data_IF_408869918543
#
_entry.id   IF_408869918543
#
_cell.length_a   1.000
_cell.length_b   1.000
_cell.length_c   1.000
_cell.angle_alpha   90.00
_cell.angle_beta   90.00
_cell.angle_gamma   90.00
#
_symmetry.space_group_name_H-M   'P 1'
#
loop_
_entity.id
_entity.type
_entity.pdbx_description
1 polymer ?
#
# COMPACT_ATOMS: atom_id res chain seq x y z
N UNK A 1 9.81 12.62 0.21
CA UNK A 1 8.29 13.54 0.25
C UNK A 1 7.31 12.03 0.43
N UNK A 2 6.22 12.78 1.23
CA UNK A 2 4.92 11.71 1.37
C UNK A 2 3.96 12.02 0.63
N UNK A 3 2.42 11.34 0.13
CA UNK A 3 1.98 11.93 -0.61
C UNK A 3 0.43 11.62 0.84
N UNK A 4 -0.05 13.31 0.62
CA UNK A 4 -0.81 13.29 1.72
C UNK A 4 -1.89 12.48 2.43
N UNK A 5 -2.45 12.03 1.40
CA UNK A 5 -3.61 11.05 1.81
C UNK A 5 -3.48 9.59 1.72
N UNK A 6 -1.83 8.98 1.64
CA UNK A 6 -2.23 7.46 1.03
C UNK A 6 -0.63 7.46 2.28
N UNK A 7 0.38 8.20 3.03
CA UNK A 7 1.37 8.45 3.19
C UNK A 7 2.65 7.13 2.76
N UNK A 8 2.02 7.79 1.45
CA UNK A 8 3.07 6.82 0.29
C UNK A 8 4.30 7.71 0.08
N UNK A 9 5.58 6.77 0.07
CA UNK A 9 6.58 8.07 -0.10
C UNK A 9 7.11 7.86 -1.12
N UNK A 10 7.84 9.17 -1.86
CA UNK A 10 8.13 9.34 -2.91
C UNK A 10 9.36 10.29 -2.97
N UNK A 11 10.19 10.22 -4.68
CA UNK A 11 11.22 11.17 -4.28
C UNK A 11 11.22 11.82 -5.65
N UNK A 12 11.21 13.29 -5.53
CA UNK A 12 11.55 13.97 -7.19
C UNK A 12 12.81 14.10 -7.24
N UNK A 13 13.55 13.67 -8.22
CA UNK A 13 14.56 13.70 -8.47
C UNK A 13 15.14 14.77 -9.52
N UNK A 14 16.00 15.63 -9.67
CA UNK A 14 16.17 16.63 -10.90
C UNK A 14 17.83 16.08 -11.22
N UNK A 15 17.08 15.94 -12.43
CA UNK A 15 18.48 15.36 -13.32
C UNK A 15 18.93 16.39 -14.44
N UNK A 16 20.38 16.50 -14.44
CA UNK A 16 21.05 17.09 -15.97
C UNK A 16 21.49 15.91 -16.74
N UNK A 17 21.13 16.27 -17.84
CA UNK A 17 21.98 15.13 -19.00
C UNK A 17 23.39 15.62 -18.72
N UNK A 18 24.20 14.83 -18.75
CA UNK A 18 26.15 14.89 -19.19
C UNK A 18 26.07 14.07 -20.58
N UNK A 19 27.46 15.21 -21.33
CA UNK A 19 27.60 14.40 -22.32
C UNK A 19 29.17 13.86 -22.41
N UNK A 20 29.35 14.07 -21.62
CA UNK A 20 31.08 13.69 -20.96
C UNK A 20 30.90 11.80 -20.53
N UNK A 21 32.32 11.72 -21.13
CA UNK A 21 32.30 10.32 -20.83
C UNK A 21 32.81 9.83 -19.15
N UNK A 22 31.69 10.04 -18.52
CA UNK A 22 31.56 9.50 -16.58
C UNK A 22 32.41 8.41 -16.72
N UNK A 23 34.32 8.62 -16.37
CA UNK A 23 34.37 7.57 -15.36
C UNK A 23 33.20 7.30 -13.99
N UNK A 24 32.23 6.18 -14.10
CA UNK A 24 31.64 6.01 -12.88
C UNK A 24 32.56 5.68 -11.37
N UNK A 25 32.92 6.74 -10.48
CA UNK A 25 33.68 6.61 -9.26
C UNK A 25 33.19 5.09 -8.18
N UNK A 26 34.27 4.28 -8.31
CA UNK A 26 33.93 3.68 -7.65
C UNK A 26 33.57 4.07 -6.08
N UNK A 27 32.30 3.49 -5.45
CA UNK A 27 31.33 4.64 -4.28
C UNK A 27 32.61 4.02 -3.08
N UNK A 28 32.76 5.09 -2.65
CA UNK A 28 33.25 5.02 -1.12
C UNK A 28 32.66 4.64 -0.71
N UNK A 29 32.58 3.69 0.28
CA UNK A 29 31.35 3.10 0.99
C UNK A 29 31.14 3.70 2.48
N UNK A 30 31.80 4.76 2.40
CA UNK A 30 31.98 5.76 4.01
C UNK A 30 30.66 6.47 3.51
N UNK A 31 29.35 6.40 3.65
CA UNK A 31 28.34 6.83 3.98
C UNK A 31 27.95 6.76 5.20
N UNK A 32 28.25 7.92 6.21
CA UNK A 32 27.87 7.79 7.04
C UNK A 32 26.48 8.11 7.40
N UNK A 33 25.62 6.20 8.05
CA UNK A 33 24.75 6.17 8.23
C UNK A 33 24.81 6.84 9.13
N UNK A 34 23.67 7.69 9.60
CA UNK A 34 23.38 8.14 11.10
C UNK A 34 23.23 6.96 11.68
N UNK A 35 23.49 6.77 13.18
CA UNK A 35 23.24 5.21 13.87
C UNK A 35 21.49 5.81 14.42
N UNK A 36 20.69 5.35 14.00
CA UNK A 36 19.31 5.03 14.04
C UNK A 36 19.32 3.46 14.51
N UNK A 37 18.09 4.00 16.07
CA UNK A 37 17.90 2.66 15.92
C UNK A 37 15.92 2.50 15.35
N UNK A 38 15.65 0.96 14.90
CA UNK A 38 14.07 1.36 13.98
C UNK A 38 13.53 -0.04 14.47
N UNK A 39 12.07 -0.22 14.09
CA UNK A 39 11.74 -1.00 14.19
C UNK A 39 10.67 -1.07 13.29
N UNK A 40 9.79 -2.55 12.82
CA UNK A 40 8.64 -2.25 12.03
C UNK A 40 8.41 -3.33 12.51
N UNK A 41 6.95 -3.22 12.93
CA UNK A 41 5.61 -4.74 13.43
C UNK A 41 4.32 -4.46 12.13
N UNK A 42 3.99 -5.87 11.50
CA UNK A 42 2.43 -5.67 11.07
C UNK A 42 1.79 -6.00 12.18
N UNK A 43 0.92 -4.85 12.22
CA UNK A 43 -0.09 -4.35 13.21
C UNK A 43 -1.48 -5.88 12.95
N UNK A 44 -1.54 -6.40 14.07
CA UNK A 44 -2.72 -7.31 14.62
C UNK A 44 -3.66 -6.79 14.67
N UNK A 45 -4.99 -7.89 14.83
CA UNK A 45 -6.60 -6.98 14.71
C UNK A 45 -6.64 -6.46 16.65
N UNK A 46 -5.82 -7.02 17.11
CA UNK A 46 -5.35 -6.19 18.93
C UNK A 46 -4.84 -5.22 18.52
N UNK A 47 -3.72 -4.68 17.94
CA UNK A 47 -3.74 -3.29 17.41
C UNK A 47 -4.13 -2.52 17.16
N UNK A 48 -5.13 -2.66 16.29
CA UNK A 48 -5.91 -1.97 15.90
C UNK A 48 -7.45 -1.75 16.10
N UNK A 49 -8.09 -2.84 16.93
CA UNK A 49 -8.95 -2.41 17.97
C UNK A 49 -8.96 -1.44 19.48
N UNK A 50 -7.23 -2.09 19.70
CA UNK A 50 -7.15 -1.74 21.21
C UNK A 50 -5.55 -1.02 21.38
N UNK A 51 -5.02 -1.49 22.30
CA UNK A 51 -3.43 -0.51 22.82
C UNK A 51 -2.48 -1.46 21.67
N UNK A 52 -1.30 -0.69 21.16
CA UNK A 52 -0.06 -1.55 20.47
C UNK A 52 0.58 -1.89 20.97
N UNK A 53 1.26 -3.30 21.16
CA UNK A 53 1.89 -4.58 21.68
C UNK A 53 3.35 -3.89 21.09
N UNK A 54 4.14 -3.58 21.87
CA UNK A 54 5.55 -3.26 21.37
C UNK A 54 6.33 -4.72 21.78
N UNK A 55 6.64 -5.21 20.77
CA UNK A 55 7.90 -6.73 21.09
C UNK A 55 9.11 -6.00 22.15
N UNK A 56 9.32 -6.83 22.72
CA UNK A 56 10.52 -6.42 24.03
C UNK A 56 11.52 -6.08 23.58
N UNK A 57 12.16 -6.83 22.72
CA UNK A 57 13.57 -6.41 21.95
C UNK A 57 13.66 -5.07 21.53
N UNK A 58 12.39 -4.64 20.35
CA UNK A 58 12.24 -3.05 19.60
C UNK A 58 12.01 -2.00 21.06
N UNK A 59 11.29 -2.27 22.25
CA UNK A 59 10.97 -1.18 23.29
C UNK A 59 12.02 -1.05 23.88
N UNK A 60 12.70 -2.13 24.08
CA UNK A 60 14.41 -1.73 24.96
C UNK A 60 15.25 -1.24 23.54
N UNK A 61 15.28 -1.58 22.37
CA UNK A 61 16.70 -1.25 21.65
C UNK A 61 15.98 0.32 21.38
N UNK A 62 14.99 0.20 20.47
CA UNK A 62 14.76 1.81 19.48
C UNK A 62 13.69 2.29 20.52
N UNK A 63 13.30 2.21 21.59
CA UNK A 63 12.42 3.83 22.80
C UNK A 63 13.26 4.00 23.95
N UNK A 64 12.91 5.55 23.74
CA UNK A 64 13.19 5.70 25.59
C UNK A 64 12.99 5.03 26.16
N UNK A 65 14.35 4.51 27.65
CA UNK A 65 14.00 3.86 28.52
C UNK A 65 13.13 3.90 29.83
N UNK A 66 12.51 3.24 29.95
CA UNK A 66 11.63 3.17 31.30
C UNK A 66 12.15 3.37 32.59
N UNK A 67 11.69 3.98 33.45
CA UNK A 67 12.17 3.60 35.30
C UNK A 67 11.09 2.57 35.40
N UNK A 68 12.20 1.59 35.98
CA UNK A 68 11.91 0.17 35.74
C UNK A 68 11.82 -0.10 37.32
N UNK A 69 12.14 1.51 38.39
CA UNK A 69 11.78 1.01 39.72
C UNK A 69 10.56 1.54 40.25
N UNK A 70 9.82 2.14 39.38
CA UNK A 70 8.40 2.26 39.40
C UNK A 70 7.17 1.16 39.44
N UNK A 71 6.18 1.02 40.16
CA UNK A 71 5.16 -0.14 40.58
C UNK A 71 4.31 -0.38 39.00
N UNK A 72 4.31 0.75 38.28
CA UNK A 72 4.06 1.07 37.16
C UNK A 72 4.48 1.86 36.53
N UNK A 73 6.16 1.26 35.71
CA UNK A 73 6.68 1.95 34.61
C UNK A 73 6.27 2.59 33.51
N UNK A 74 6.02 3.82 32.99
CA UNK A 74 4.98 4.34 32.37
C UNK A 74 5.71 5.73 31.84
N UNK A 75 5.53 5.97 30.45
CA UNK A 75 6.64 7.18 29.92
C UNK A 75 5.57 7.98 29.05
N UNK A 76 6.03 9.30 28.61
CA UNK A 76 5.01 10.11 27.77
C UNK A 76 6.22 9.62 26.40
N UNK A 77 5.54 9.11 24.93
CA UNK A 77 6.40 9.21 23.79
C UNK A 77 5.83 10.66 22.98
N UNK A 78 6.87 11.13 22.36
CA UNK A 78 6.34 12.48 21.09
C UNK A 78 7.07 12.12 19.92
N UNK A 79 5.94 11.39 19.57
CA UNK A 79 7.21 10.91 17.82
C UNK A 79 6.39 12.04 16.98
N UNK A 80 7.02 12.18 15.69
CA UNK A 80 6.64 13.13 14.38
C UNK A 80 6.32 11.73 13.09
N UNK A 81 5.54 12.53 12.55
CA UNK A 81 5.17 11.65 11.50
C UNK A 81 6.00 12.61 10.05
N UNK A 82 5.26 11.87 8.77
CA UNK A 82 6.21 11.74 7.76
C UNK A 82 6.06 13.41 7.18
N UNK A 83 4.30 13.72 7.51
CA UNK A 83 3.76 14.89 7.93
C UNK A 83 4.51 16.20 8.19
N UNK A 84 5.14 15.84 9.20
CA UNK A 84 5.51 16.89 10.25
C UNK A 84 4.29 16.65 11.76
N UNK A 85 3.71 16.04 11.22
CA UNK A 85 2.64 16.00 12.67
C UNK A 85 3.00 15.45 13.80
N UNK A 86 2.79 15.71 14.90
CA UNK A 86 3.30 15.26 16.40
C UNK A 86 2.15 14.46 16.92
N UNK A 87 2.88 13.25 17.25
CA UNK A 87 1.57 12.30 17.95
C UNK A 87 2.48 12.10 19.39
N UNK A 88 1.29 11.87 20.43
CA UNK A 88 1.89 11.90 21.94
C UNK A 88 1.08 10.41 22.28
N UNK A 89 2.22 9.25 22.84
CA UNK A 89 1.82 8.09 23.32
C UNK A 89 2.21 7.77 24.50
N UNK A 90 1.22 6.83 25.26
CA UNK A 90 1.47 6.81 26.82
C UNK A 90 2.23 5.26 26.17
N UNK A 91 3.75 4.83 26.74
CA UNK A 91 3.94 3.45 26.87
C UNK A 91 3.96 3.34 28.09
N UNK A 92 3.97 2.24 28.36
CA UNK A 92 3.57 1.63 29.99
C UNK A 92 4.14 -0.10 29.65
N UNK A 93 4.80 -0.39 30.77
CA UNK A 93 5.14 -1.91 30.45
C UNK A 93 3.81 -2.15 32.02
N UNK A 94 3.03 -2.85 31.60
CA UNK A 94 1.91 -3.84 32.60
C UNK A 94 1.47 -5.08 32.21
N UNK A 95 0.63 -5.75 32.89
CA UNK A 95 -0.12 -6.77 32.47
C UNK A 95 0.35 -8.32 33.16
N UNK A 96 -0.08 -9.28 32.77
CA UNK A 96 0.05 -10.53 33.25
C UNK A 96 0.22 -11.70 32.38
N UNK A 97 1.13 -11.79 31.75
CA UNK A 97 2.63 -11.86 31.66
C UNK A 97 2.93 -10.15 31.36
N UNK A 98 3.96 -9.17 31.77
CA UNK A 98 4.16 -8.31 31.44
C UNK A 98 5.01 -7.66 30.39
N UNK A 99 4.27 -6.98 29.68
CA UNK A 99 4.58 -6.11 28.13
C UNK A 99 4.66 -5.07 28.01
N UNK A 100 5.26 -4.62 26.88
CA UNK A 100 5.24 -3.15 26.61
C UNK A 100 4.38 -3.04 25.82
N UNK A 101 3.32 -1.61 26.22
CA UNK A 101 1.71 -1.27 25.23
C UNK A 101 2.46 0.01 24.88
N UNK A 102 1.51 0.64 23.69
CA UNK A 102 1.62 1.75 23.51
C UNK A 102 -0.01 2.01 23.75
N UNK A 103 -0.61 2.77 25.01
CA UNK A 103 -1.88 3.20 25.09
C UNK A 103 -2.62 4.63 24.76
N UNK A 104 -2.74 5.21 25.71
CA UNK A 104 -3.27 6.70 25.48
C UNK A 104 -2.80 7.10 24.09
N UNK A 105 -3.31 7.70 23.09
CA UNK A 105 -2.88 8.48 22.09
C UNK A 105 -2.85 7.55 20.75
N UNK A 106 -2.79 6.22 20.79
CA UNK A 106 -2.53 4.77 20.07
C UNK A 106 -3.87 4.94 19.01
N UNK A 107 -5.26 4.97 19.55
CA UNK A 107 -6.37 4.68 18.73
C UNK A 107 -6.86 5.92 18.12
N UNK A 108 -6.44 6.64 18.36
CA UNK A 108 -6.59 8.69 17.78
C UNK A 108 -5.66 8.42 16.62
N UNK A 109 -4.12 7.90 16.86
CA UNK A 109 -3.47 7.62 15.47
C UNK A 109 -3.86 6.57 14.85
N UNK A 110 -4.48 5.34 14.64
CA UNK A 110 -4.73 4.47 14.23
C UNK A 110 -6.35 5.08 13.79
N UNK A 111 -7.38 5.53 13.92
CA UNK A 111 -8.59 6.05 13.47
C UNK A 111 -7.88 7.14 12.40
N UNK A 112 -7.18 8.11 12.38
CA UNK A 112 -6.85 8.94 11.60
C UNK A 112 -6.12 8.92 10.35
N UNK A 113 -5.18 8.19 10.96
CA UNK A 113 -4.24 7.26 9.80
C UNK A 113 -5.10 5.98 9.09
N UNK A 114 -6.64 5.71 9.54
CA UNK A 114 -7.15 4.41 9.09
C UNK A 114 -6.33 3.07 8.55
N UNK A 115 -5.45 3.06 9.66
CA UNK A 115 -4.65 1.83 10.07
C UNK A 115 -5.70 0.16 9.93
N UNK A 116 -5.31 -0.79 9.11
CA UNK A 116 -5.95 -1.54 9.55
C UNK A 116 -4.96 -2.86 9.85
N UNK A 117 -5.58 -3.71 10.67
CA UNK A 117 -4.43 -4.89 10.43
C UNK A 117 -4.08 -5.45 9.33
N UNK A 118 -2.79 -5.88 9.41
CA UNK A 118 -1.31 -6.29 8.04
C UNK A 118 -0.78 -4.68 7.53
N UNK A 119 -1.39 -3.51 8.29
CA UNK A 119 -0.56 -2.77 7.95
C UNK A 119 0.43 -2.58 8.68
N UNK A 120 1.35 -1.99 8.87
CA UNK A 120 3.56 -1.85 8.91
C UNK A 120 3.63 -0.37 9.86
N UNK A 121 4.08 -0.63 10.48
CA UNK A 121 4.35 0.76 11.61
C UNK A 121 5.58 0.50 11.70
N UNK A 122 6.22 1.48 11.69
CA UNK A 122 7.65 2.10 11.61
C UNK A 122 8.13 3.00 12.55
N UNK A 123 8.65 2.29 13.78
CA UNK A 123 9.60 3.72 14.76
C UNK A 123 11.12 3.53 14.07
N UNK A 124 10.88 4.92 14.23
CA UNK A 124 12.60 5.56 14.39
C UNK A 124 13.39 6.14 15.41
N UNK A 125 14.20 5.90 16.04
CA UNK A 125 14.31 7.10 17.17
C UNK A 125 16.15 7.38 16.67
N UNK A 126 16.49 9.09 16.15
CA UNK A 126 17.83 9.15 16.15
C UNK A 126 18.56 9.09 17.04
N UNK A 127 20.14 9.75 16.81
CA UNK A 127 20.88 9.48 18.16
C UNK A 127 20.87 10.80 19.37
N UNK A 128 19.95 11.67 18.72
CA UNK A 128 19.63 12.84 19.87
C UNK A 128 18.18 12.32 20.89
N UNK A 129 17.64 11.30 20.17
CA UNK A 129 16.75 11.09 21.06
C UNK A 129 15.09 11.08 20.72
N UNK A 130 15.38 12.06 19.12
CA UNK A 130 13.98 11.98 18.50
C UNK A 130 13.34 10.80 17.92
N UNK A 131 11.95 10.74 18.02
CA UNK A 131 11.46 9.70 17.83
C UNK A 131 10.44 10.39 16.54
N UNK A 132 10.26 9.18 15.56
CA UNK A 132 9.85 9.43 14.55
C UNK A 132 8.97 8.10 14.35
N UNK A 133 7.67 8.48 13.58
CA UNK A 133 6.93 6.55 13.52
C UNK A 133 5.73 7.38 12.15
N UNK A 134 6.16 6.57 11.37
CA UNK A 134 6.20 6.03 9.69
C UNK A 134 5.17 4.76 9.61
N UNK A 135 4.40 4.88 8.30
CA UNK A 135 3.37 3.92 8.09
C UNK A 135 4.03 3.28 6.81
N UNK A 136 3.46 1.93 6.32
CA UNK A 136 3.33 0.94 5.61
C UNK A 136 2.07 0.54 5.39
N UNK A 137 1.31 0.99 4.35
CA UNK A 137 0.13 0.07 4.28
C UNK A 137 0.41 -1.35 3.39
N UNK A 138 -0.38 -2.16 3.50
CA UNK A 138 -0.71 -3.64 3.32
C UNK A 138 -1.36 -3.18 2.16
N UNK A 139 -0.66 -4.01 0.77
CA UNK A 139 -0.65 -4.04 -0.50
C UNK A 139 -2.46 -4.00 -0.99
N UNK A 140 -3.19 -4.94 -0.15
CA UNK A 140 -4.54 -4.62 -0.23
C UNK A 140 -5.67 -3.59 -0.20
N UNK A 141 -5.17 -2.06 0.47
CA UNK A 141 -5.59 -1.02 0.51
C UNK A 141 -5.24 -0.30 -0.53
N UNK A 142 -4.46 -0.38 -1.62
CA UNK A 142 -4.51 0.39 -2.29
C UNK A 142 -4.95 1.07 -3.48
N UNK A 143 -6.22 0.45 -3.06
CA UNK A 143 -7.30 1.11 -3.99
C UNK A 143 -7.58 2.56 -4.39
N UNK A 144 -7.06 3.53 -3.94
CA UNK A 144 -6.63 4.36 -4.59
C UNK A 144 -5.77 4.42 -6.16
N UNK A 145 -6.97 4.44 -7.01
CA UNK A 145 -6.36 4.72 -8.38
C UNK A 145 -6.46 6.12 -8.80
N UNK A 146 -4.93 6.82 -9.03
CA UNK A 146 -5.02 7.91 -8.93
C UNK A 146 -5.81 8.29 -10.37
N UNK A 147 -6.64 9.20 -10.27
CA UNK A 147 -7.55 10.04 -11.72
C UNK A 147 -6.26 9.84 -12.35
N UNK A 148 -6.37 9.01 -14.17
CA UNK A 148 -5.07 9.27 -14.68
C UNK A 148 -5.72 10.25 -15.58
N UNK A 149 -5.13 11.60 -15.62
CA UNK A 149 -5.28 12.58 -16.56
C UNK A 149 -5.66 12.60 -18.04
N UNK A 150 -4.46 11.07 -18.35
CA UNK A 150 -4.11 11.00 -19.43
C UNK A 150 -3.62 9.25 -19.39
N UNK A 151 -3.71 8.77 -20.55
CA UNK A 151 -3.38 7.42 -20.77
C UNK A 151 -1.89 7.01 -19.99
N UNK A 152 -1.74 5.37 -20.26
CA UNK A 152 -0.29 5.19 -19.56
C UNK A 152 0.45 5.17 -20.86
N UNK A 153 -0.11 5.13 -21.73
CA UNK A 153 0.60 5.43 -23.07
C UNK A 153 1.32 6.17 -23.30
N UNK A 154 0.47 7.21 -22.92
CA UNK A 154 0.63 8.87 -23.36
C UNK A 154 1.20 9.04 -22.45
N UNK A 155 1.34 9.01 -20.61
CA UNK A 155 2.73 9.13 -20.06
C UNK A 155 4.18 8.24 -20.56
N UNK A 156 4.15 7.20 -20.64
CA UNK A 156 5.47 6.74 -21.44
C UNK A 156 6.23 7.26 -22.62
N UNK A 157 5.09 7.75 -23.55
CA UNK A 157 5.56 8.70 -24.86
C UNK A 157 6.60 9.78 -23.82
N UNK A 158 5.17 10.97 -23.20
CA UNK A 158 6.24 12.23 -22.10
C UNK A 158 7.38 11.96 -21.55
N UNK A 159 7.44 10.33 -21.09
CA UNK A 159 8.37 10.57 -19.96
C UNK A 159 10.06 10.44 -21.28
N UNK A 160 9.87 9.50 -22.03
CA UNK A 160 10.51 9.45 -23.53
C UNK A 160 10.90 11.12 -23.85
N UNK A 161 10.22 11.89 -24.48
CA UNK A 161 10.45 12.84 -24.82
C UNK A 161 10.67 13.87 -23.95
N UNK A 162 10.19 13.87 -22.72
CA UNK A 162 11.01 14.74 -21.71
C UNK A 162 12.72 14.80 -21.66
N UNK A 163 12.75 13.59 -21.51
CA UNK A 163 14.46 13.44 -21.26
C UNK A 163 15.19 13.40 -22.71
N UNK A 164 14.55 13.20 -23.69
CA UNK A 164 15.43 13.86 -25.41
C UNK A 164 15.01 15.36 -24.97
N UNK A 165 14.36 15.52 -24.89
CA UNK A 165 14.24 17.36 -24.76
C UNK A 165 15.35 18.14 -24.15
N UNK A 166 14.99 16.86 -22.68
CA UNK A 166 16.49 17.83 -21.98
C UNK A 166 17.92 17.56 -22.16
N UNK A 167 18.23 16.27 -23.13
CA UNK A 167 18.99 15.92 -23.53
C UNK A 167 19.66 17.01 -24.71
N UNK A 168 18.73 17.26 -25.62
CA UNK A 168 18.90 18.35 -26.75
C UNK A 168 19.23 19.34 -26.26
N UNK A 169 18.61 19.65 -25.36
CA UNK A 169 18.11 20.97 -24.87
C UNK A 169 19.46 21.76 -23.07
N UNK A 170 19.77 20.95 -23.10
CA UNK A 170 21.15 20.49 -21.80
C UNK A 170 20.14 21.14 -20.75
N UNK A 171 19.37 20.75 -20.37
CA UNK A 171 17.86 21.38 -19.38
C UNK A 171 17.79 20.41 -17.98
N UNK A 172 17.35 20.89 -17.36
CA UNK A 172 17.15 19.90 -16.26
C UNK A 172 15.71 19.33 -16.56
N UNK A 173 15.33 18.23 -16.18
CA UNK A 173 13.90 17.15 -16.00
C UNK A 173 13.94 16.85 -14.49
N UNK A 174 12.60 16.70 -14.14
CA UNK A 174 12.65 15.76 -12.71
C UNK A 174 12.01 14.54 -13.00
N UNK A 175 12.80 13.61 -12.39
CA UNK A 175 11.69 12.51 -12.36
C UNK A 175 11.39 12.06 -10.93
N UNK A 176 10.01 11.41 -10.68
CA UNK A 176 9.19 10.53 -9.79
C UNK A 176 9.78 9.15 -9.49
N UNK A 177 10.02 8.92 -8.32
CA UNK A 177 10.67 7.79 -7.75
C UNK A 177 9.84 7.30 -6.75
N UNK A 178 8.86 6.40 -7.12
CA UNK A 178 8.52 5.51 -5.60
C UNK A 178 8.93 4.35 -5.51
N UNK A 179 9.40 3.75 -4.47
CA UNK A 179 10.65 2.46 -4.34
C UNK A 179 9.31 1.55 -3.88
N UNK A 180 7.96 1.55 -3.69
CA UNK A 180 7.27 0.48 -3.72
C UNK A 180 6.67 -0.31 -4.87
N UNK A 181 6.95 -1.67 -5.29
CA UNK A 181 6.49 -2.48 -6.06
C UNK A 181 5.81 -3.56 -6.01
N UNK A 182 5.13 -4.00 -6.69
CA UNK A 182 4.14 -5.31 -6.70
C UNK A 182 4.76 -6.40 -7.81
N UNK A 183 4.90 -8.04 -7.56
CA UNK A 183 4.84 -8.66 -8.32
C UNK A 183 4.36 -10.03 -7.97
N UNK A 184 3.90 -10.87 -9.02
CA UNK A 184 2.65 -11.81 -9.42
C UNK A 184 3.71 -13.35 -8.97
N UNK A 185 3.17 -13.82 -8.26
CA UNK A 185 3.22 -15.78 -7.41
C UNK A 185 2.62 -15.79 -8.30
N UNK A 186 2.35 -17.51 -8.81
CA UNK A 186 1.98 -18.48 -8.86
C UNK A 186 2.03 -19.22 -7.53
N UNK A 187 0.42 -19.25 -7.06
CA UNK A 187 0.35 -20.03 -5.45
C UNK A 187 0.11 -21.47 -5.71
N UNK A 188 -0.31 -22.16 -4.60
CA UNK A 188 0.29 -23.97 -5.16
C UNK A 188 -1.23 -24.44 -5.34
N UNK A 189 -2.41 -23.82 -5.91
CA UNK A 189 -3.61 -23.44 -6.59
C UNK A 189 -3.42 -22.98 -7.59
N UNK A 190 -2.24 -22.70 -8.38
CA UNK A 190 -2.51 -22.13 -9.35
C UNK A 190 -3.54 -20.55 -8.86
N UNK A 191 -3.81 -20.15 -8.10
CA UNK A 191 -3.70 -18.67 -7.84
C UNK A 191 -2.98 -17.55 -8.27
N UNK A 192 -2.88 -16.91 -9.18
CA UNK A 192 -2.32 -15.59 -8.84
C UNK A 192 -2.23 -14.88 -8.11
N UNK A 193 -1.18 -14.61 -6.92
CA UNK A 193 -0.96 -13.80 -6.21
C UNK A 193 -0.06 -12.74 -6.01
N UNK A 194 -0.61 -11.41 -5.43
CA UNK A 194 0.71 -10.08 -5.59
C UNK A 194 1.17 -9.94 -4.55
N UNK A 195 2.02 -10.03 -4.39
CA UNK A 195 3.05 -9.51 -3.47
C UNK A 195 3.90 -8.07 -3.50
N UNK A 196 4.02 -7.51 -2.41
CA UNK A 196 3.98 -5.96 -2.05
C UNK A 196 5.64 -5.78 -1.86
N UNK A 197 6.57 -5.44 -2.68
CA UNK A 197 7.77 -5.09 -1.79
C UNK A 197 8.74 -3.86 -2.05
N UNK A 198 9.62 -3.16 -1.26
CA UNK A 198 10.37 -2.01 -1.60
C UNK A 198 12.03 -2.32 -2.06
N UNK A 199 12.09 -1.12 -3.21
CA UNK A 199 13.06 -1.75 -3.30
C UNK A 199 14.28 -0.99 -2.64
N UNK A 200 15.59 -1.75 -1.64
CA UNK A 200 16.36 -1.12 -0.95
C UNK A 200 17.28 -0.54 -1.07
N UNK A 201 17.93 -0.87 -2.58
CA UNK A 201 19.39 -1.04 -2.73
C UNK A 201 19.42 -1.65 -4.66
N UNK A 202 20.75 -1.18 -4.90
CA UNK A 202 20.65 -1.49 -6.47
C UNK A 202 22.53 -1.95 -6.62
N UNK A 203 22.36 -3.28 -6.75
CA UNK A 203 24.02 -3.49 -6.91
C UNK A 203 23.93 -4.74 -7.48
N UNK A 204 24.93 -5.13 -8.30
CA UNK A 204 25.24 -5.67 -9.54
C UNK A 204 24.87 -7.30 -8.62
N UNK A 205 24.58 -8.51 -9.31
CA UNK A 205 23.99 -9.74 -8.96
C UNK A 205 25.31 -10.60 -8.63
N UNK A 206 26.27 -10.76 -9.76
CA UNK A 206 27.77 -11.58 -9.33
C UNK A 206 28.64 -10.40 -9.55
N UNK A 207 30.14 -10.30 -9.00
CA UNK A 207 31.12 -9.81 -9.63
C UNK A 207 31.45 -9.35 -10.74
N UNK A 208 31.21 -10.95 -11.66
CA UNK A 208 31.75 -11.52 -13.13
C UNK A 208 30.62 -10.60 -13.96
N UNK A 209 29.78 -10.10 -13.66
CA UNK A 209 28.87 -9.83 -14.53
C UNK A 209 28.35 -7.29 -13.90
N UNK A 210 29.55 -6.98 -14.47
CA UNK A 210 29.49 -5.87 -13.79
C UNK A 210 28.79 -5.39 -14.87
N UNK A 211 27.74 -4.25 -14.39
CA UNK A 211 26.73 -3.33 -14.85
C UNK A 211 25.24 -3.97 -15.57
N UNK A 212 25.46 -5.54 -14.92
CA UNK A 212 24.00 -6.06 -15.41
C UNK A 212 22.99 -5.57 -14.70
N UNK A 213 21.94 -5.42 -15.53
CA UNK A 213 20.68 -5.31 -15.71
C UNK A 213 19.99 -6.70 -14.89
N UNK A 214 20.34 -7.68 -14.63
CA UNK A 214 19.96 -9.09 -14.50
C UNK A 214 20.19 -9.16 -12.94
N UNK A 215 18.78 -9.24 -12.10
CA UNK A 215 18.47 -9.34 -10.90
C UNK A 215 19.70 -8.01 -9.98
N UNK A 216 19.39 -7.17 -10.14
CA UNK A 216 20.07 -6.27 -9.46
C UNK A 216 19.56 -5.17 -8.60
N UNK A 217 18.04 -5.42 -8.36
CA UNK A 217 17.57 -4.24 -7.70
C UNK A 217 17.71 -5.18 -6.41
N UNK A 218 17.89 -5.00 -5.15
CA UNK A 218 17.76 -5.38 -4.04
C UNK A 218 16.36 -5.41 -3.29
N UNK A 219 15.64 -6.14 -3.02
CA UNK A 219 14.29 -6.07 -2.10
C UNK A 219 13.93 -6.33 -1.04
N UNK A 220 12.92 -5.98 -0.56
CA UNK A 220 12.40 -6.10 1.19
C UNK A 220 11.03 -6.58 0.73
N UNK A 221 10.51 -7.88 1.17
CA UNK A 221 8.88 -7.66 1.06
C UNK A 221 8.15 -7.83 2.60
N UNK A 222 6.87 -7.15 2.11
CA UNK A 222 5.80 -6.58 2.51
C UNK A 222 5.68 -8.07 3.88
N UNK A 223 4.93 -8.77 2.97
CA UNK A 223 3.97 -9.93 3.68
C UNK A 223 4.68 -10.95 3.91
N UNK A 224 4.74 -12.20 4.95
CA UNK A 224 5.44 -13.23 4.96
C UNK A 224 4.71 -14.42 3.92
N UNK A 225 5.51 -14.93 3.45
CA UNK A 225 5.00 -15.60 2.25
C UNK A 225 5.20 -17.30 2.63
N UNK A 226 4.69 -18.57 2.48
CA UNK A 226 5.20 -20.05 2.61
C UNK A 226 6.43 -20.12 2.36
N UNK A 227 6.32 -19.60 1.23
CA UNK A 227 7.38 -20.05 -0.33
C UNK A 227 8.82 -18.84 -0.20
N UNK A 228 9.70 -19.37 -0.38
CA UNK A 228 11.07 -18.67 -0.64
C UNK A 228 10.79 -17.24 -1.83
N UNK A 229 11.17 -16.05 -1.38
CA UNK A 229 11.08 -15.22 -2.44
C UNK A 229 11.89 -14.36 -2.48
N UNK A 230 12.91 -14.35 -3.68
CA UNK A 230 14.56 -13.84 -3.88
C UNK A 230 14.26 -12.98 -3.08
N UNK A 231 15.57 -12.70 -2.87
CA UNK A 231 15.64 -11.17 -2.18
C UNK A 231 16.24 -9.88 -3.22
N UNK A 232 17.07 -10.11 -4.44
CA UNK A 232 17.05 -10.03 -5.95
C UNK A 232 16.53 -10.01 -6.70
N UNK A 233 16.00 -8.83 -7.67
CA UNK A 233 15.05 -9.01 -8.82
C UNK A 233 15.33 -8.61 -10.07
N UNK A 234 15.06 -8.39 -10.77
CA UNK A 234 15.09 -7.79 -12.28
C UNK A 234 14.35 -6.70 -13.06
N UNK A 235 14.14 -5.24 -13.29
CA UNK A 235 13.27 -4.35 -13.29
C UNK A 235 12.32 -4.74 -14.43
N UNK A 236 12.36 -6.09 -15.27
CA UNK A 236 11.14 -6.61 -15.65
C UNK A 236 10.21 -7.44 -15.24
N UNK A 237 10.95 -7.92 -13.88
CA UNK A 237 10.14 -8.53 -12.74
C UNK A 237 8.80 -8.23 -12.00
N UNK A 238 9.08 -6.61 -12.06
CA UNK A 238 7.93 -5.83 -11.27
C UNK A 238 7.51 -5.22 -11.73
N UNK A 239 5.97 -4.81 -11.21
CA UNK A 239 5.37 -4.01 -11.59
C UNK A 239 5.28 -3.20 -10.52
N UNK A 240 5.24 -1.81 -11.32
CA UNK A 240 5.49 -0.27 -10.36
C UNK A 240 3.75 -0.17 -10.08
N UNK A 241 3.60 0.47 -8.90
CA UNK A 241 1.88 0.34 -8.60
C UNK A 241 1.81 1.82 -9.24
N UNK A 242 0.82 1.44 -10.90
CA UNK A 242 0.26 3.01 -11.89
C UNK A 242 -0.73 1.90 -11.69
N UNK A 243 -2.00 3.30 -11.85
CA UNK A 243 -3.15 2.85 -11.81
C UNK A 243 -3.73 1.14 -13.12
N UNK A 244 -3.88 0.42 -12.49
CA UNK A 244 -4.37 -0.63 -12.86
C UNK A 244 -5.47 -0.13 -14.10
N UNK A 245 -4.93 -0.50 -15.52
CA UNK A 245 -6.20 -0.66 -16.39
C UNK A 245 -7.33 -1.38 -15.94
N UNK A 246 -8.35 -0.73 -16.04
CA UNK A 246 -9.51 -1.48 -16.29
C UNK A 246 -9.47 -2.15 -17.30
N UNK A 247 -9.00 -3.42 -17.47
CA UNK A 247 -9.29 -4.28 -18.29
C UNK A 247 -10.79 -5.11 -18.11
N UNK A 248 -11.80 -4.94 -18.78
CA UNK A 248 -13.07 -5.52 -19.67
C UNK A 248 -12.52 -7.20 -19.08
N UNK A 249 -12.45 -7.51 -18.25
CA UNK A 249 -12.79 -9.23 -18.47
C UNK A 249 -13.43 -9.37 -19.59
N UNK A 250 -13.08 -10.63 -20.26
CA UNK A 250 -14.56 -11.20 -21.60
C UNK A 250 -15.14 -11.74 -20.86
N UNK A 251 -16.22 -10.66 -20.60
CA UNK A 251 -17.78 -11.58 -20.58
C UNK A 251 -18.10 -12.38 -21.15
N UNK A 252 -17.96 -13.78 -20.78
CA UNK A 252 -18.35 -15.04 -21.03
C UNK A 252 -19.92 -15.00 -22.02
N UNK A 253 -19.98 -15.19 -22.77
CA UNK A 253 -22.01 -14.40 -23.66
C UNK A 253 -22.45 -15.38 -22.85
N UNK A 254 -23.35 -15.09 -22.25
CA UNK A 254 -24.39 -16.12 -21.75
C UNK A 254 -25.76 -15.38 -22.65
N UNK A 255 -25.80 -16.45 -23.57
CA UNK A 255 -27.10 -16.35 -24.46
C UNK A 255 -28.24 -15.90 -23.46
N UNK A 256 -29.36 -15.32 -23.72
CA UNK A 256 -30.72 -15.37 -23.90
C UNK A 256 -31.12 -14.05 -25.10
N UNK A 257 -31.77 -14.88 -26.09
CA UNK A 257 -32.51 -14.40 -27.09
C UNK A 257 -33.45 -13.50 -26.67
N UNK A 258 -33.63 -12.15 -26.40
CA UNK A 258 -35.19 -11.36 -26.85
C UNK A 258 -35.60 -11.75 -28.16
N UNK A 259 -37.18 -12.14 -27.45
CA UNK A 259 -37.61 -12.01 -28.81
C UNK A 259 -38.96 -10.50 -28.85
N UNK A 260 -38.48 -9.54 -29.67
CA UNK A 260 -39.26 -8.30 -29.92
C UNK A 260 -39.93 -8.95 -30.69
N UNK A 261 -41.61 -7.96 -30.50
CA UNK A 261 -42.42 -8.21 -31.67
C UNK A 261 -43.25 -6.92 -31.19
N UNK A 262 -43.22 -6.28 -32.21
CA UNK A 262 -43.52 -4.66 -32.50
C UNK A 262 -44.78 -4.89 -33.36
N UNK A 263 -45.70 -4.41 -32.52
CA UNK A 263 -47.34 -3.70 -33.29
C UNK A 263 -47.97 -4.01 -34.57
N UNK A 264 -49.25 -4.08 -35.08
CA UNK A 264 -50.21 -3.59 -35.95
C UNK A 264 -51.86 -3.92 -35.79
N UNK A 265 -52.59 -3.16 -35.32
CA UNK A 265 -53.58 -3.75 -35.08
C UNK A 265 -55.15 -4.10 -36.77
N UNK A 266 -55.40 -4.23 -36.04
CA UNK A 266 -56.94 -4.47 -37.36
C UNK A 266 -58.33 -4.82 -36.20
N UNK A 267 -59.53 -4.07 -36.58
CA UNK A 267 -61.09 -4.26 -36.15
C UNK A 267 -61.39 -5.36 -36.25
N UNK A 268 -62.84 -5.90 -35.01
CA UNK A 268 -64.31 -6.32 -35.27
C UNK A 268 -64.95 -7.01 -34.42
N UNK A 269 -66.12 -6.57 -34.48
CA UNK A 269 -67.29 -6.53 -33.32
C UNK A 269 -67.85 -8.24 -32.99
N UNK A 270 -68.24 -8.43 -31.81
CA UNK A 270 -69.59 -7.95 -31.36
C UNK A 270 -70.13 -9.14 -30.22
N UNK A 271 -71.38 -8.82 -29.65
CA UNK A 271 -72.41 -9.15 -28.14
C UNK A 271 -71.74 -10.31 -27.83
N UNK A 272 -72.42 -10.10 -25.91
CA UNK A 272 -72.76 -10.20 -24.94
C UNK A 272 -72.97 -12.08 -24.85
N UNK A 273 -73.49 -11.81 -23.63
CA UNK A 273 -74.69 -11.58 -22.74
C UNK A 273 -74.57 -12.31 -21.09
N UNK A 274 -75.01 -11.61 -20.22
CA UNK A 274 -75.75 -12.47 -19.10
C UNK A 274 -74.91 -12.85 -17.82
N UNK A 275 -75.62 -12.11 -16.35
CA UNK A 275 -75.68 -12.82 -15.81
C UNK A 275 -75.04 -12.08 -14.17
N UNK A 276 -74.99 -11.46 -13.86
CA UNK A 276 -75.53 -11.53 -11.50
C UNK A 276 -76.87 -12.05 -11.62
N UNK A 277 -77.39 -12.24 -10.22
CA UNK A 277 -76.55 -11.96 -8.72
C UNK A 277 -76.69 -12.91 -7.82
N UNK A 278 -75.97 -12.97 -6.72
CA UNK A 278 -76.54 -13.81 -5.51
C UNK A 278 -75.31 -14.33 -4.38
N UNK A 279 -74.92 -13.53 -3.28
CA UNK A 279 -75.98 -13.29 -1.89
C UNK A 279 -75.46 -14.06 -0.76
N UNK A 280 -74.84 -13.55 0.19
CA UNK A 280 -75.13 -14.25 1.52
C UNK A 280 -73.32 -14.82 2.30
N UNK A 281 -72.82 -13.79 2.69
CA UNK A 281 -73.07 -14.54 4.24
C UNK A 281 -71.94 -15.70 4.60
N UNK A 282 -71.16 -15.49 5.56
CA UNK A 282 -70.83 -15.21 7.10
C UNK A 282 -69.64 -15.84 7.33
N UNK A 283 -69.03 -14.93 8.33
CA UNK A 283 -68.38 -15.10 9.47
C UNK A 283 -67.28 -16.56 10.41
N UNK A 284 -66.03 -16.23 10.13
CA UNK A 284 -65.61 -17.06 11.67
C UNK A 284 -63.59 -16.34 10.89
N UNK A 285 -62.99 -15.59 12.12
CA UNK A 285 -62.37 -15.97 13.85
C UNK A 285 -62.35 -17.40 13.49
N UNK A 286 -61.03 -17.70 14.08
CA UNK A 286 -59.98 -17.15 15.00
C UNK A 286 -58.77 -17.66 14.48
N UNK A 287 -57.54 -16.72 15.44
CA UNK A 287 -56.04 -17.26 15.58
C UNK A 287 -55.02 -18.09 14.49
#
# INVERSE_FOLDING_TARGET
MVENNSDETYAEITLMPDTTQVVIPTQNENQFRPLVNSFTKVLTASDTSGGFFVPKKHAIECLPPLDMSQPLPTQELLATDLHGNQWRFNHNYRGTPQRHLLTTGWNAFTTSKKLVAGDVIVFVRGETGELRVGIRRAGHQQGNIPSSIISIESMRHGVIASAKHAFDNQCMFIVVYKPRFTMRFEGDDFSERRYFGTIIGVSDFSPHWKCSEWRNLEVQWDEFASFSRPNKVSPWEIEHLMPALNVPRPSLLKNKRLREVNEIGEDFVDEALIGRPGVLESKGITR
#
